data_IF_587364212337
#
_entry.id   IF_587364212337
#
_cell.length_a   1.000
_cell.length_b   1.000
_cell.length_c   1.000
_cell.angle_alpha   90.00
_cell.angle_beta   90.00
_cell.angle_gamma   90.00
#
_symmetry.space_group_name_H-M   'P 1'
#
loop_
_entity.id
_entity.type
_entity.pdbx_description
1 polymer ?
#
# COMPACT_ATOMS: atom_id res chain seq x y z
N UNK A 1 17.67 -13.06 16.29
CA UNK A 1 16.56 -12.53 16.87
C UNK A 1 16.71 -11.07 17.47
N UNK A 2 15.62 -9.89 17.23
CA UNK A 2 15.98 -9.20 17.90
C UNK A 2 15.53 -8.53 19.01
N UNK A 3 16.75 -7.84 20.06
CA UNK A 3 16.49 -7.76 21.59
C UNK A 3 14.90 -6.65 21.89
N UNK A 4 14.24 -7.30 22.52
CA UNK A 4 12.69 -6.43 23.06
C UNK A 4 13.86 -5.13 23.47
N UNK A 5 13.36 -3.93 22.74
CA UNK A 5 13.70 -2.77 23.34
C UNK A 5 12.85 -2.49 24.22
N UNK A 6 13.45 -1.59 25.28
CA UNK A 6 12.44 -0.94 26.37
C UNK A 6 11.34 -0.22 25.96
N UNK A 7 10.43 -0.36 26.93
CA UNK A 7 9.03 0.04 26.40
C UNK A 7 8.80 1.59 26.18
N UNK A 8 9.88 2.67 26.61
CA UNK A 8 10.43 3.96 25.84
C UNK A 8 10.66 3.92 24.29
N UNK A 9 11.94 3.10 24.41
CA UNK A 9 12.60 3.26 23.14
C UNK A 9 11.48 2.72 22.10
N UNK A 10 10.49 1.83 22.16
CA UNK A 10 9.91 1.58 20.88
C UNK A 10 8.96 2.75 21.05
N UNK A 11 8.19 3.70 21.62
CA UNK A 11 7.43 4.52 21.75
C UNK A 11 8.25 5.94 21.07
N UNK A 12 9.01 5.99 21.23
CA UNK A 12 10.34 6.99 20.75
C UNK A 12 10.45 6.50 19.10
N UNK A 13 10.69 5.22 18.43
CA UNK A 13 10.47 5.28 17.13
C UNK A 13 9.21 5.37 17.02
N UNK A 14 8.44 5.22 17.49
CA UNK A 14 7.13 5.25 16.61
C UNK A 14 7.08 7.07 16.11
N UNK A 15 7.37 7.96 17.47
CA UNK A 15 7.63 9.12 17.56
C UNK A 15 8.26 9.64 16.28
N UNK A 16 9.26 8.90 15.94
CA UNK A 16 10.79 9.23 15.42
C UNK A 16 9.96 9.13 13.86
N UNK A 17 9.33 8.12 13.42
CA UNK A 17 8.56 7.64 12.23
C UNK A 17 7.24 8.56 11.52
N UNK A 18 6.51 8.58 12.91
CA UNK A 18 5.17 9.59 12.67
C UNK A 18 5.07 11.03 12.52
N UNK A 19 6.11 11.79 13.36
CA UNK A 19 6.10 12.94 13.21
C UNK A 19 6.99 13.76 12.09
N UNK A 20 7.54 12.93 11.68
CA UNK A 20 8.43 13.36 9.86
C UNK A 20 6.93 13.45 8.54
N UNK A 21 6.28 12.23 8.62
CA UNK A 21 5.28 12.06 8.11
C UNK A 21 4.18 12.82 8.09
N UNK A 22 3.66 13.43 9.28
CA UNK A 22 2.50 14.53 9.95
C UNK A 22 3.00 16.08 8.85
N UNK A 23 4.55 16.52 9.67
CA UNK A 23 4.83 17.11 9.59
C UNK A 23 4.69 17.56 7.66
N UNK A 24 5.31 16.26 6.87
CA UNK A 24 5.56 16.66 5.65
C UNK A 24 3.65 16.71 5.08
N UNK A 25 2.76 15.71 5.34
CA UNK A 25 2.12 16.05 5.06
C UNK A 25 0.95 17.51 5.51
N UNK A 26 1.26 17.88 6.90
CA UNK A 26 1.01 19.42 7.26
C UNK A 26 1.32 20.70 6.14
N UNK A 27 2.99 20.42 5.71
CA UNK A 27 3.24 21.23 4.68
C UNK A 27 3.01 21.31 3.35
N UNK A 28 2.88 20.30 2.63
CA UNK A 28 2.28 20.00 1.55
C UNK A 28 0.69 20.51 1.44
N UNK A 29 -0.12 19.89 2.66
CA UNK A 29 -1.85 20.87 2.71
C UNK A 29 -1.36 22.30 2.70
N UNK A 30 -0.21 23.18 3.26
CA UNK A 30 -0.37 24.31 3.65
C UNK A 30 -0.05 25.00 2.48
N UNK A 31 1.11 24.44 1.51
CA UNK A 31 1.62 25.05 -0.14
C UNK A 31 -0.06 25.06 -0.48
N UNK A 32 -0.78 23.85 -0.39
CA UNK A 32 -2.18 23.56 -1.39
C UNK A 32 -3.25 24.87 -1.31
N UNK A 33 -3.71 24.42 0.39
CA UNK A 33 -4.56 25.33 0.70
C UNK A 33 -4.48 27.04 0.95
N UNK A 34 -3.26 27.50 1.43
CA UNK A 34 -2.98 28.76 1.95
C UNK A 34 -2.33 29.47 0.86
N UNK A 35 -1.36 28.69 0.74
CA UNK A 35 0.09 29.29 -0.49
C UNK A 35 -0.74 29.42 -1.85
N UNK A 36 -2.07 28.37 -2.11
CA UNK A 36 -2.93 28.12 -3.80
C UNK A 36 -2.06 27.58 -4.55
N UNK A 37 -0.55 26.88 -4.15
CA UNK A 37 0.20 26.55 -5.32
C UNK A 37 -0.42 25.72 -6.46
N UNK A 38 -0.80 25.58 -7.93
CA UNK A 38 -1.62 24.82 -8.43
C UNK A 38 -1.03 23.37 -8.51
N UNK A 39 -1.76 22.32 -8.26
CA UNK A 39 -2.13 21.21 -8.16
C UNK A 39 -1.44 20.48 -9.30
N UNK A 40 -0.57 20.35 -9.74
CA UNK A 40 -0.14 19.42 -11.24
C UNK A 40 -1.19 18.06 -11.40
N UNK A 41 -2.02 18.26 -12.29
CA UNK A 41 -3.19 17.26 -12.32
C UNK A 41 -2.10 16.24 -13.38
N UNK A 42 -1.92 15.18 -12.54
CA UNK A 42 -1.41 13.82 -13.27
C UNK A 42 -2.57 13.30 -14.18
N UNK A 43 -2.34 13.47 -15.27
CA UNK A 43 -3.18 12.87 -15.94
C UNK A 43 -3.36 11.10 -15.35
N UNK A 44 -4.84 10.52 -15.20
CA UNK A 44 -4.54 9.49 -14.74
C UNK A 44 -4.46 7.92 -15.62
N UNK A 45 -3.82 8.10 -16.02
CA UNK A 45 -3.34 5.98 -16.75
C UNK A 45 -4.98 5.52 -16.49
N UNK A 46 -5.68 5.22 -17.65
CA UNK A 46 -6.52 4.08 -17.62
C UNK A 46 -7.79 5.27 -17.77
N UNK A 47 -8.39 5.87 -18.69
CA UNK A 47 -9.88 5.38 -18.94
C UNK A 47 -9.97 4.38 -20.43
N UNK A 48 -9.09 3.61 -21.08
CA UNK A 48 -9.08 2.72 -21.55
C UNK A 48 -8.38 0.91 -21.95
N UNK A 49 -7.82 0.64 -20.86
CA UNK A 49 -7.41 -0.59 -21.06
C UNK A 49 -7.23 -1.59 -19.91
N UNK A 50 -8.31 -1.21 -18.48
CA UNK A 50 -8.55 -1.95 -17.54
C UNK A 50 -9.55 -3.05 -17.77
N UNK A 51 -9.49 -4.21 -19.04
CA UNK A 51 -10.33 -5.23 -18.98
C UNK A 51 -9.85 -6.30 -19.38
N UNK A 52 -8.45 -6.43 -19.95
CA UNK A 52 -8.05 -7.61 -20.71
C UNK A 52 -7.15 -8.60 -19.84
N UNK A 53 -6.99 -7.88 -18.54
CA UNK A 53 -5.42 -8.82 -18.09
C UNK A 53 -6.05 -9.64 -17.04
N UNK A 54 -7.15 -9.51 -16.10
CA UNK A 54 -7.65 -9.58 -14.74
C UNK A 54 -8.54 -10.84 -14.86
N UNK A 55 -8.66 -11.44 -16.11
CA UNK A 55 -9.65 -12.44 -16.01
C UNK A 55 -8.88 -14.40 -15.37
N UNK A 56 -7.58 -14.31 -16.18
CA UNK A 56 -6.68 -15.48 -15.96
C UNK A 56 -6.01 -15.71 -15.18
N UNK A 57 -5.87 -14.92 -14.24
CA UNK A 57 -5.43 -15.20 -12.67
C UNK A 57 -6.80 -15.93 -11.48
N UNK A 58 -7.68 -15.39 -11.53
CA UNK A 58 -8.75 -16.18 -10.78
C UNK A 58 -9.39 -17.58 -11.21
N UNK A 59 -8.99 -18.29 -12.49
CA UNK A 59 -9.71 -19.64 -13.10
C UNK A 59 -9.03 -20.60 -12.99
N UNK A 60 -8.08 -20.80 -12.00
CA UNK A 60 -7.12 -21.98 -11.81
C UNK A 60 -6.98 -22.58 -10.25
N UNK A 61 -8.72 -23.01 -9.92
CA UNK A 61 -8.70 -23.17 -8.80
C UNK A 61 -10.05 -24.63 -8.74
N UNK A 62 -9.91 -25.32 -9.76
CA UNK A 62 -10.74 -26.38 -9.72
C UNK A 62 -10.45 -27.69 -9.50
N UNK A 63 -10.65 -28.02 -8.01
CA UNK A 63 -10.73 -29.12 -7.34
C UNK A 63 -10.87 -30.77 -8.24
N UNK A 64 -9.72 -31.64 -8.25
CA UNK A 64 -10.08 -32.92 -8.19
C UNK A 64 -9.18 -33.82 -7.37
N UNK A 65 -9.79 -34.56 -6.33
CA UNK A 65 -9.71 -35.42 -5.58
C UNK A 65 -10.11 -36.66 -6.52
N UNK A 66 -8.99 -37.70 -6.79
CA UNK A 66 -9.42 -38.89 -6.77
C UNK A 66 -7.96 -39.89 -6.35
N UNK A 67 -7.97 -40.07 -5.05
CA UNK A 67 -7.57 -41.37 -4.76
C UNK A 67 -8.51 -42.74 -5.41
N UNK A 68 -8.04 -43.24 -6.24
CA UNK A 68 -8.09 -45.16 -5.96
C UNK A 68 -6.73 -45.40 -6.94
N UNK A 69 -5.86 -46.20 -6.65
CA UNK A 69 -5.59 -47.90 -6.10
C UNK A 69 -4.73 -48.70 -7.14
N UNK A 70 -4.00 -49.56 -6.94
CA UNK A 70 -2.82 -50.78 -7.05
C UNK A 70 -2.96 -50.82 -8.92
N UNK A 71 -1.48 -51.20 -9.00
CA UNK A 71 -1.32 -52.28 -9.21
C UNK A 71 0.51 -52.43 -9.08
#
# INVERSE_FOLDING_TARGET
MAPKLHPQAQRLRTIIVSVPVMGATAYVLYERVVLGKPQRTIPAPHSTEASAGRQTLLGAGTEKGTRPNEA
#
